data_IF_317681630942
#
_entry.id   IF_317681630942
#
_cell.length_a   1.000
_cell.length_b   1.000
_cell.length_c   1.000
_cell.angle_alpha   90.00
_cell.angle_beta   90.00
_cell.angle_gamma   90.00
#
_symmetry.space_group_name_H-M   'P 1'
#
loop_
_entity.id
_entity.type
_entity.pdbx_description
1 polymer ?
#
# COMPACT_ATOMS: atom_id res chain seq x y z
N UNK A 1 -86.01 -21.04 -28.51
CA UNK A 1 -85.69 -20.42 -27.13
C UNK A 1 -84.80 -20.86 -26.87
N UNK A 2 -83.80 -19.78 -26.08
CA UNK A 2 -82.35 -20.44 -25.22
C UNK A 2 -81.58 -21.54 -25.85
N UNK A 3 -80.32 -21.48 -26.05
CA UNK A 3 -78.94 -20.37 -24.97
C UNK A 3 -77.83 -19.76 -26.02
N UNK A 4 -77.23 -19.18 -25.76
CA UNK A 4 -75.55 -18.84 -26.51
C UNK A 4 -74.62 -19.98 -25.64
N UNK A 5 -73.55 -19.21 -25.74
CA UNK A 5 -72.23 -18.53 -26.28
C UNK A 5 -70.87 -19.09 -26.31
N UNK A 6 -70.17 -18.37 -27.26
CA UNK A 6 -68.63 -18.42 -26.92
C UNK A 6 -68.27 -17.54 -28.34
N UNK A 7 -67.32 -16.33 -27.95
CA UNK A 7 -66.58 -15.06 -28.16
C UNK A 7 -65.66 -15.64 -29.55
N UNK A 8 -65.80 -14.75 -30.16
CA UNK A 8 -64.43 -14.39 -31.07
C UNK A 8 -63.91 -12.78 -30.54
N UNK A 9 -63.34 -12.02 -30.89
CA UNK A 9 -61.80 -12.39 -30.90
C UNK A 9 -61.31 -10.52 -31.37
N UNK A 10 -60.01 -10.02 -30.32
CA UNK A 10 -59.42 -9.43 -30.55
C UNK A 10 -60.02 -7.71 -30.32
N UNK A 11 -59.68 -6.97 -29.75
CA UNK A 11 -58.31 -5.64 -29.71
C UNK A 11 -58.14 -5.24 -28.80
N UNK A 12 -56.54 -5.72 -27.79
CA UNK A 12 -56.25 -4.79 -27.13
C UNK A 12 -54.23 -4.76 -27.71
N UNK A 13 -54.13 -3.10 -28.01
CA UNK A 13 -53.04 -2.66 -28.09
C UNK A 13 -51.65 -2.89 -27.29
N UNK A 14 -50.92 -3.27 -27.89
CA UNK A 14 -49.36 -3.70 -27.14
C UNK A 14 -48.99 -2.61 -27.03
N UNK A 15 -48.70 -1.84 -25.61
CA UNK A 15 -47.83 -0.66 -25.41
C UNK A 15 -46.75 -1.95 -25.35
N UNK A 16 -45.50 -1.53 -25.95
CA UNK A 16 -44.10 -1.65 -25.62
C UNK A 16 -43.28 -1.11 -24.84
N UNK A 17 -43.38 -1.29 -23.14
CA UNK A 17 -42.69 -0.76 -22.68
C UNK A 17 -41.07 -0.85 -22.72
N UNK A 18 -40.30 -0.08 -23.19
CA UNK A 18 -39.05 -0.39 -23.08
C UNK A 18 -38.41 -0.71 -22.07
N UNK A 19 -37.55 -1.52 -21.39
CA UNK A 19 -37.04 -0.93 -20.30
C UNK A 19 -35.58 -0.64 -20.87
N UNK A 20 -35.82 0.66 -19.83
CA UNK A 20 -34.86 2.01 -19.60
C UNK A 20 -33.52 0.85 -18.86
N UNK A 21 -32.33 0.49 -19.20
CA UNK A 21 -31.06 -0.12 -18.71
C UNK A 21 -30.48 1.19 -18.11
N UNK A 22 -30.84 1.58 -16.52
CA UNK A 22 -29.78 2.37 -16.23
C UNK A 22 -28.44 1.61 -15.69
N UNK A 23 -27.72 2.31 -16.56
CA UNK A 23 -26.28 1.44 -16.37
C UNK A 23 -25.83 2.23 -15.77
N UNK A 24 -26.14 1.46 -14.01
CA UNK A 24 -25.26 1.88 -12.71
C UNK A 24 -24.27 1.94 -13.09
N UNK A 25 -23.36 2.52 -13.04
CA UNK A 25 -21.45 2.77 -13.02
C UNK A 25 -21.40 2.90 -11.80
N UNK A 26 -21.30 1.48 -11.34
CA UNK A 26 -20.33 0.96 -10.00
C UNK A 26 -19.03 2.06 -10.55
N UNK A 27 -18.49 2.63 -8.96
CA UNK A 27 -17.18 3.22 -9.43
C UNK A 27 -16.44 1.82 -9.21
N UNK A 28 -15.02 1.94 -10.29
CA UNK A 28 -14.23 1.51 -10.33
C UNK A 28 -13.44 1.57 -9.05
N UNK A 29 -13.37 -0.08 -7.99
CA UNK A 29 -12.94 -0.03 -7.45
C UNK A 29 -11.29 -0.23 -7.20
N UNK A 30 -10.75 0.46 -7.27
CA UNK A 30 -9.30 0.04 -7.40
C UNK A 30 -8.58 -0.68 -6.84
N UNK A 31 -8.31 -2.12 -7.44
CA UNK A 31 -7.19 -3.27 -7.48
C UNK A 31 -5.99 -1.92 -6.92
N UNK A 32 -6.10 -2.23 -5.89
CA UNK A 32 -4.74 -1.72 -5.42
C UNK A 32 -3.97 -2.94 -5.11
N UNK A 33 -3.19 -3.31 -6.36
CA UNK A 33 -1.96 -4.08 -6.39
C UNK A 33 -0.63 -3.57 -5.68
N UNK A 34 -0.86 -3.83 -3.65
CA UNK A 34 -0.16 -3.57 -2.67
C UNK A 34 1.17 -4.76 -2.96
N UNK A 35 1.64 -4.61 -4.12
CA UNK A 35 3.20 -4.82 -4.90
C UNK A 35 3.86 -4.22 -3.69
N UNK A 36 3.75 -4.59 -2.14
CA UNK A 36 5.02 -4.75 -0.86
C UNK A 36 6.30 -5.59 -1.82
N UNK A 37 7.49 -5.05 -2.31
CA UNK A 37 8.69 -5.29 -2.97
C UNK A 37 9.16 -5.92 -1.37
N UNK A 38 8.42 -7.38 -1.06
CA UNK A 38 9.10 -8.19 -0.09
C UNK A 38 9.26 -9.52 -0.74
N UNK A 39 10.84 -9.68 -0.57
CA UNK A 39 10.47 -11.63 -1.10
C UNK A 39 9.17 -12.19 -0.73
N UNK A 40 8.33 -12.51 -1.87
CA UNK A 40 8.11 -13.59 -1.60
C UNK A 40 7.76 -14.39 -1.08
N UNK A 41 7.95 -15.12 0.65
CA UNK A 41 7.88 -16.19 1.31
C UNK A 41 6.72 -17.25 1.24
N UNK A 42 6.58 -18.29 1.36
CA UNK A 42 5.49 -19.02 1.47
C UNK A 42 5.77 -20.20 2.13
N UNK A 43 4.98 -21.61 2.45
CA UNK A 43 5.41 -22.47 3.19
C UNK A 43 4.76 -23.46 2.15
N UNK A 44 5.72 -24.47 1.84
CA UNK A 44 4.74 -25.72 0.84
C UNK A 44 5.13 -26.86 1.22
N UNK A 45 4.14 -27.43 0.47
CA UNK A 45 4.39 -29.02 0.74
C UNK A 45 4.56 -29.94 -0.18
N UNK A 46 4.77 -30.87 -0.40
CA UNK A 46 4.79 -32.31 -1.43
C UNK A 46 3.68 -32.23 -0.28
N UNK A 47 2.34 -33.10 -0.80
CA UNK A 47 1.47 -33.98 -0.01
C UNK A 47 1.07 -35.14 -0.71
N UNK A 48 0.93 -36.49 -0.44
CA UNK A 48 0.71 -37.59 -1.04
C UNK A 48 0.08 -38.50 0.13
N UNK A 49 -1.28 -37.79 0.15
CA UNK A 49 -1.92 -38.75 1.68
C UNK A 49 -3.31 -39.02 0.99
N UNK A 50 -3.96 -39.72 1.75
CA UNK A 50 -5.73 -39.85 1.39
C UNK A 50 -6.14 -39.50 3.33
N UNK A 51 -6.96 -38.28 2.67
CA UNK A 51 -7.41 -37.61 4.06
C UNK A 51 -9.19 -38.55 4.14
N UNK A 52 -9.41 -38.69 5.36
CA UNK A 52 -11.14 -38.85 5.70
C UNK A 52 -11.49 -37.25 6.52
N UNK A 53 -12.62 -37.10 6.14
CA UNK A 53 -13.13 -36.03 6.05
C UNK A 53 -14.88 -36.52 6.24
N UNK A 54 -15.14 -36.49 8.09
CA UNK A 54 -16.42 -37.14 8.44
C UNK A 54 -17.23 -35.58 8.10
N UNK A 55 -18.17 -36.01 8.63
CA UNK A 55 -19.54 -35.45 8.89
C UNK A 55 -20.28 -36.33 9.56
N UNK A 56 -20.40 -35.67 10.94
CA UNK A 56 -21.16 -36.34 12.05
C UNK A 56 -22.69 -35.31 11.78
N UNK A 57 -24.46 -36.22 11.25
CA UNK A 57 -24.85 -35.58 11.05
C UNK A 57 -26.24 -36.20 12.10
N UNK A 58 -25.65 -36.40 13.35
CA UNK A 58 -26.51 -36.83 14.49
C UNK A 58 -26.47 -38.17 14.48
N UNK A 59 -27.42 -39.25 13.58
CA UNK A 59 -27.52 -40.08 13.19
C UNK A 59 -26.35 -41.07 12.09
N UNK A 60 -26.20 -40.44 10.96
CA UNK A 60 -25.20 -40.86 10.38
C UNK A 60 -23.65 -39.99 10.07
N UNK A 61 -22.74 -40.78 10.45
CA UNK A 61 -21.57 -40.51 10.43
C UNK A 61 -21.38 -40.38 8.45
N UNK A 62 -20.84 -39.61 7.90
CA UNK A 62 -20.46 -39.54 6.48
C UNK A 62 -19.01 -39.53 6.05
N UNK A 63 -18.26 -40.38 6.17
CA UNK A 63 -16.70 -40.52 5.80
C UNK A 63 -16.44 -40.24 4.07
N UNK A 64 -16.25 -38.98 3.99
CA UNK A 64 -15.38 -39.12 2.22
C UNK A 64 -14.33 -38.99 2.33
N UNK A 65 -13.36 -39.93 1.86
CA UNK A 65 -11.55 -40.11 1.67
C UNK A 65 -11.30 -39.30 0.39
N UNK A 66 -10.69 -37.94 0.49
CA UNK A 66 -10.07 -37.12 -0.39
C UNK A 66 -8.83 -37.82 -0.37
N UNK A 67 -8.38 -37.80 -1.68
CA UNK A 67 -7.23 -38.36 -2.11
C UNK A 67 -5.85 -36.82 -2.60
N UNK A 68 -5.34 -36.72 -2.02
CA UNK A 68 -4.38 -35.27 -1.91
C UNK A 68 -3.10 -35.97 -2.45
N UNK A 69 -2.82 -35.77 -3.60
CA UNK A 69 -1.50 -36.00 -3.96
C UNK A 69 -0.91 -34.64 -5.38
N UNK A 70 -0.51 -33.84 -4.17
CA UNK A 70 -0.39 -32.40 -4.75
C UNK A 70 1.01 -31.72 -4.08
N UNK A 71 1.66 -30.77 -4.53
CA UNK A 71 2.63 -29.80 -4.49
C UNK A 71 1.97 -28.28 -4.06
N UNK A 72 1.24 -28.57 -2.43
CA UNK A 72 0.60 -26.72 -1.82
C UNK A 72 1.34 -26.16 -1.30
N UNK A 73 1.14 -24.84 -1.39
CA UNK A 73 1.56 -23.51 -0.57
C UNK A 73 0.54 -22.93 -0.22
N UNK A 74 0.85 -22.34 1.10
CA UNK A 74 -0.42 -21.48 2.05
C UNK A 74 -1.46 -20.44 1.20
N UNK A 75 -0.28 -20.44 0.49
CA UNK A 75 -1.26 -18.64 -0.28
C UNK A 75 -2.20 -19.71 -1.63
N UNK A 76 -1.91 -20.35 -1.92
CA UNK A 76 -3.12 -21.15 -2.89
C UNK A 76 -4.04 -22.07 -2.43
N UNK A 77 -3.63 -22.55 -1.24
CA UNK A 77 -4.17 -23.79 -0.41
C UNK A 77 -6.15 -23.80 -0.43
N UNK A 78 -6.28 -22.44 -0.20
CA UNK A 78 -7.69 -22.04 -0.21
C UNK A 78 -8.46 -22.62 -1.36
N UNK A 79 -7.81 -21.91 -2.66
CA UNK A 79 -8.13 -22.15 -3.97
C UNK A 79 -8.05 -23.67 -4.67
N UNK A 80 -7.40 -24.23 -3.66
CA UNK A 80 -7.32 -25.98 -4.09
C UNK A 80 -8.07 -26.76 -3.39
N UNK A 81 -8.43 -26.25 -1.98
CA UNK A 81 -9.54 -27.15 -1.42
C UNK A 81 -10.89 -26.49 -2.18
N UNK A 82 -11.18 -25.26 -2.39
CA UNK A 82 -12.35 -25.50 -3.50
C UNK A 82 -12.94 -25.81 -4.76
N UNK A 83 -11.76 -26.36 -5.74
CA UNK A 83 -11.61 -27.19 -6.49
C UNK A 83 -11.61 -28.84 -6.27
N UNK A 84 -10.79 -29.03 -5.27
CA UNK A 84 -11.15 -30.17 -4.94
C UNK A 84 -12.57 -30.82 -4.06
N UNK A 85 -13.34 -29.85 -3.14
CA UNK A 85 -14.43 -29.43 -2.82
C UNK A 85 -15.70 -29.89 -3.12
N UNK A 86 -15.78 -28.68 -5.17
CA UNK A 86 -16.84 -28.89 -5.81
C UNK A 86 -16.17 -30.24 -6.89
N UNK A 87 -15.17 -30.94 -6.95
CA UNK A 87 -14.81 -31.96 -7.93
C UNK A 87 -15.54 -33.12 -6.84
N UNK A 88 -15.82 -33.50 -5.67
CA UNK A 88 -15.90 -34.22 -4.54
C UNK A 88 -17.29 -33.99 -4.04
N UNK A 89 -17.95 -33.07 -4.68
CA UNK A 89 -19.53 -32.58 -4.02
C UNK A 89 -19.40 -32.63 -2.64
N UNK A 90 -17.95 -32.02 -1.74
CA UNK A 90 -18.05 -32.04 -0.34
C UNK A 90 -18.29 -30.95 0.19
N UNK A 91 -19.55 -31.10 1.02
CA UNK A 91 -19.85 -29.78 1.85
C UNK A 91 -19.34 -29.06 2.58
N UNK A 92 -19.87 -28.20 3.15
CA UNK A 92 -18.91 -26.77 3.81
C UNK A 92 -18.42 -27.13 5.12
N UNK A 93 -18.52 -28.19 5.98
CA UNK A 93 -17.89 -29.11 6.67
C UNK A 93 -17.11 -29.73 6.66
N UNK A 94 -17.19 -30.44 5.49
CA UNK A 94 -15.41 -31.08 4.89
C UNK A 94 -14.87 -30.71 4.21
N UNK A 95 -15.35 -29.36 3.70
CA UNK A 95 -14.18 -28.54 3.03
C UNK A 95 -13.46 -27.56 4.20
N UNK A 96 -14.27 -27.30 5.23
CA UNK A 96 -13.76 -26.66 6.18
C UNK A 96 -12.50 -27.58 6.84
N UNK A 97 -13.11 -28.98 7.23
CA UNK A 97 -11.87 -30.25 7.28
C UNK A 97 -10.62 -29.81 6.93
N UNK A 98 -10.82 -30.40 5.52
CA UNK A 98 -9.78 -30.68 4.39
C UNK A 98 -8.93 -29.39 4.44
N UNK A 99 -9.44 -28.28 4.14
CA UNK A 99 -8.73 -26.92 4.39
C UNK A 99 -7.74 -27.00 5.81
N UNK A 100 -8.32 -27.58 6.70
CA UNK A 100 -8.25 -26.66 8.36
C UNK A 100 -6.67 -28.26 8.19
N UNK A 101 -7.11 -29.30 7.87
CA UNK A 101 -6.30 -30.84 8.63
C UNK A 101 -5.01 -30.55 7.18
N UNK A 102 -4.90 -29.49 5.68
CA UNK A 102 -3.93 -29.30 5.13
C UNK A 102 -2.73 -27.95 5.48
N UNK A 103 -3.76 -27.38 6.11
CA UNK A 103 -3.20 -26.09 6.50
C UNK A 103 -2.46 -26.54 8.20
N UNK A 104 -2.71 -27.44 8.49
CA UNK A 104 -2.43 -27.99 10.12
C UNK A 104 -0.95 -29.23 9.64
N UNK A 105 -1.00 -29.25 8.42
CA UNK A 105 0.29 -30.51 7.74
C UNK A 105 1.43 -29.61 7.29
N UNK A 106 1.25 -28.94 6.38
CA UNK A 106 2.16 -27.83 6.07
C UNK A 106 2.84 -26.94 7.29
N UNK A 107 1.97 -26.32 7.88
CA UNK A 107 2.40 -25.42 8.68
C UNK A 107 2.90 -26.04 10.40
N UNK A 108 2.97 -27.29 10.38
CA UNK A 108 3.57 -27.96 11.78
C UNK A 108 4.63 -27.86 11.93
N UNK A 109 5.11 -27.00 12.98
CA UNK A 109 6.72 -27.43 13.05
C UNK A 109 7.52 -28.78 13.01
N UNK A 110 8.46 -28.81 12.13
CA UNK A 110 8.89 -30.33 11.69
C UNK A 110 7.57 -31.34 11.00
N UNK A 111 6.57 -30.39 10.68
CA UNK A 111 5.80 -31.40 9.47
C UNK A 111 6.13 -31.12 8.11
N UNK A 112 5.66 -31.54 7.13
CA UNK A 112 5.97 -31.65 5.84
C UNK A 112 6.44 -30.31 4.88
N UNK A 113 5.82 -28.64 5.73
CA UNK A 113 6.39 -27.55 5.02
C UNK A 113 7.62 -27.30 5.21
N UNK A 114 7.77 -26.87 4.19
CA UNK A 114 9.55 -26.01 3.78
C UNK A 114 9.40 -24.65 3.46
N UNK A 115 9.79 -23.50 4.19
CA UNK A 115 9.82 -22.29 3.86
C UNK A 115 10.77 -22.10 2.87
N UNK A 116 9.74 -21.38 1.59
CA UNK A 116 9.90 -21.21 0.21
C UNK A 116 10.24 -19.68 0.37
N UNK A 117 11.57 -19.46 -0.27
CA UNK A 117 11.89 -18.02 -0.49
C UNK A 117 12.02 -18.05 -2.42
N UNK A 118 11.11 -16.82 -2.74
CA UNK A 118 11.59 -17.08 -4.04
C UNK A 118 11.92 -15.11 -4.78
N UNK A 119 12.52 -15.27 -5.78
CA UNK A 119 13.14 -14.39 -6.18
C UNK A 119 12.14 -12.93 -6.58
N UNK A 120 12.38 -11.94 -6.09
CA UNK A 120 11.52 -10.81 -6.20
C UNK A 120 11.69 -10.21 -7.74
N UNK A 121 12.26 -10.77 -8.78
CA UNK A 121 12.52 -10.42 -9.88
C UNK A 121 11.35 -10.31 -10.80
N UNK A 122 10.49 -9.09 -11.28
CA UNK A 122 9.59 -9.58 -12.07
C UNK A 122 9.16 -10.41 -13.03
N UNK A 123 8.07 -11.28 -12.86
CA UNK A 123 7.57 -12.37 -13.96
C UNK A 123 8.09 -13.88 -13.51
N UNK A 124 8.80 -14.09 -12.33
CA UNK A 124 9.18 -15.14 -11.65
C UNK A 124 7.32 -15.72 -11.41
N UNK A 125 7.34 -17.21 -11.61
CA UNK A 125 6.18 -17.59 -11.27
C UNK A 125 7.26 -19.13 -10.31
N UNK A 126 6.06 -19.33 -9.28
CA UNK A 126 6.50 -20.31 -8.37
C UNK A 126 5.93 -21.44 -9.46
N UNK A 127 6.65 -22.85 -8.80
CA UNK A 127 7.17 -23.85 -9.66
C UNK A 127 6.71 -25.38 -8.72
N UNK A 128 6.05 -25.11 -7.46
CA UNK A 128 6.09 -26.11 -6.42
C UNK A 128 5.90 -27.84 -7.18
N UNK A 129 6.76 -28.76 -6.60
CA UNK A 129 6.76 -30.35 -7.04
C UNK A 129 7.44 -31.05 -6.49
N UNK A 130 7.21 -32.55 -6.33
CA UNK A 130 7.59 -33.55 -5.49
C UNK A 130 9.02 -33.44 -5.10
N UNK A 131 9.54 -33.27 -6.85
CA UNK A 131 10.79 -33.40 -6.19
C UNK A 131 11.78 -31.83 -5.83
N UNK A 132 11.37 -30.83 -5.68
CA UNK A 132 11.77 -29.30 -5.65
C UNK A 132 10.21 -28.76 -5.42
N UNK A 133 9.88 -28.72 -3.61
CA UNK A 133 8.80 -27.92 -3.08
C UNK A 133 8.97 -26.12 -3.67
N UNK A 134 10.48 -26.08 -3.16
CA UNK A 134 10.43 -24.35 -3.22
C UNK A 134 11.20 -24.12 -4.75
N UNK A 135 10.67 -25.21 -5.97
CA UNK A 135 10.51 -24.74 -7.34
C UNK A 135 10.36 -23.57 -7.86
N UNK A 136 11.12 -22.93 -8.47
CA UNK A 136 10.40 -21.69 -9.78
C UNK A 136 10.53 -21.63 -10.81
N UNK A 137 9.99 -20.81 -11.68
CA UNK A 137 10.57 -20.66 -13.29
C UNK A 137 10.77 -19.32 -13.70
N UNK A 138 11.63 -18.96 -13.95
CA UNK A 138 12.44 -17.56 -14.26
C UNK A 138 11.42 -17.09 -15.54
N UNK A 139 11.31 -16.21 -15.60
CA UNK A 139 11.23 -15.38 -16.96
C UNK A 139 11.80 -15.43 -18.24
N UNK A 140 10.86 -15.48 -19.62
CA UNK A 140 11.75 -16.32 -20.76
C UNK A 140 12.99 -15.11 -20.70
N UNK A 141 14.68 -15.69 -21.12
CA UNK A 141 15.50 -15.07 -21.25
C UNK A 141 16.76 -15.02 -19.85
N UNK A 142 15.94 -15.40 -18.66
CA UNK A 142 16.58 -15.78 -17.25
C UNK A 142 16.58 -17.20 -17.15
N UNK A 143 17.17 -17.57 -16.20
CA UNK A 143 17.82 -18.73 -15.87
C UNK A 143 18.01 -18.54 -14.33
N UNK A 144 17.26 -19.73 -13.03
CA UNK A 144 17.78 -19.50 -11.70
C UNK A 144 19.30 -19.71 -11.42
N UNK A 145 19.56 -18.72 -10.74
CA UNK A 145 20.86 -18.74 -9.87
C UNK A 145 20.26 -18.43 -8.89
N UNK A 146 21.93 -18.24 -7.89
CA UNK A 146 21.88 -17.66 -6.57
C UNK A 146 22.64 -16.47 -6.72
N UNK A 147 22.33 -15.24 -5.78
CA UNK A 147 23.00 -13.94 -5.22
C UNK A 147 24.07 -14.61 -4.32
N UNK A 148 24.76 -13.53 -4.02
CA UNK A 148 26.40 -13.43 -2.89
C UNK A 148 25.61 -13.72 -1.80
N UNK A 149 24.53 -13.71 -1.50
CA UNK A 149 24.39 -14.04 0.14
C UNK A 149 23.62 -15.60 -0.27
N UNK A 150 23.23 -16.28 -1.36
CA UNK A 150 22.54 -17.62 -1.42
C UNK A 150 20.85 -17.34 -1.77
N UNK A 151 20.49 -16.44 -1.94
CA UNK A 151 19.11 -16.24 -2.16
C UNK A 151 19.04 -16.74 -3.48
N UNK A 152 17.63 -16.95 -3.82
CA UNK A 152 17.12 -17.46 -4.87
C UNK A 152 17.08 -16.17 -6.28
N UNK A 153 17.56 -16.00 -7.14
CA UNK A 153 17.68 -15.02 -7.97
C UNK A 153 17.31 -15.80 -9.64
N UNK A 154 17.02 -14.69 -10.54
CA UNK A 154 16.80 -15.12 -11.76
C UNK A 154 18.03 -14.54 -12.24
N UNK A 155 18.84 -14.94 -13.16
CA UNK A 155 19.87 -13.48 -13.96
C UNK A 155 19.47 -13.97 -15.34
N UNK A 156 19.88 -13.19 -16.05
CA UNK A 156 19.78 -12.79 -17.34
C UNK A 156 21.06 -13.25 -17.58
N UNK A 157 21.79 -14.63 -18.07
CA UNK A 157 22.91 -15.56 -18.77
C UNK A 157 22.58 -16.98 -19.33
N UNK A 158 22.92 -16.57 -20.62
CA UNK A 158 22.55 -17.59 -21.98
C UNK A 158 23.27 -17.10 -23.01
N UNK A 159 23.46 -18.48 -24.13
CA UNK A 159 24.27 -18.03 -25.31
C UNK A 159 23.71 -17.14 -26.04
N UNK A 160 22.45 -16.98 -25.98
CA UNK A 160 20.89 -16.29 -26.83
C UNK A 160 20.62 -14.71 -26.22
N UNK A 161 20.55 -14.74 -25.24
CA UNK A 161 20.41 -13.34 -24.00
C UNK A 161 21.50 -12.67 -24.10
N UNK A 162 21.63 -11.21 -23.29
CA UNK A 162 22.11 -10.48 -22.87
C UNK A 162 21.64 -9.38 -21.74
N UNK A 163 22.08 -9.46 -21.05
CA UNK A 163 21.29 -7.91 -20.20
C UNK A 163 21.66 -6.66 -20.55
N UNK A 164 20.47 -5.69 -20.66
CA UNK A 164 20.29 -4.22 -21.10
C UNK A 164 19.34 -3.55 -20.03
N UNK A 165 20.41 -2.66 -19.77
CA UNK A 165 19.24 -1.94 -18.44
C UNK A 165 18.51 -1.95 -18.23
N UNK A 166 18.95 -3.24 -17.27
CA UNK A 166 17.93 -4.31 -16.29
C UNK A 166 16.66 -5.33 -17.21
N UNK A 167 16.81 -5.18 -18.11
CA UNK A 167 16.07 -6.01 -19.10
C UNK A 167 16.89 -6.68 -19.53
N UNK A 168 16.50 -8.16 -19.62
CA UNK A 168 16.72 -9.89 -20.41
C UNK A 168 16.55 -9.92 -21.99
N UNK A 169 17.49 -9.20 -22.97
CA UNK A 169 16.82 -9.43 -24.39
C UNK A 169 17.63 -10.52 -25.25
N UNK A 170 17.03 -10.63 -26.53
CA UNK A 170 17.76 -11.74 -27.30
C UNK A 170 18.55 -11.28 -27.54
N UNK A 171 20.24 -11.93 -28.18
CA UNK A 171 21.34 -11.51 -28.88
C UNK A 171 20.95 -10.74 -30.46
N UNK A 172 21.88 -10.09 -30.91
CA UNK A 172 21.20 -9.40 -31.97
C UNK A 172 20.45 -8.44 -31.93
N UNK A 173 19.37 -8.21 -30.83
CA UNK A 173 18.29 -7.60 -30.51
C UNK A 173 19.02 -6.06 -30.03
N UNK A 174 18.56 -4.74 -30.95
CA UNK A 174 19.59 -3.25 -30.30
C UNK A 174 18.85 -3.30 -28.42
N UNK A 175 19.91 -2.91 -27.76
CA UNK A 175 19.08 -2.71 -26.33
C UNK A 175 18.07 -1.63 -26.99
N UNK A 176 16.93 -1.43 -26.32
CA UNK A 176 15.71 -0.32 -26.04
C UNK A 176 16.35 0.85 -24.99
N UNK A 177 17.36 1.72 -25.73
CA UNK A 177 17.38 3.15 -25.19
C UNK A 177 16.34 3.40 -25.16
N UNK A 178 15.81 4.46 -23.59
CA UNK A 178 14.68 5.23 -23.79
C UNK A 178 14.55 6.16 -25.20
N UNK A 179 13.33 6.16 -25.70
CA UNK A 179 13.23 6.89 -27.35
C UNK A 179 13.67 8.18 -27.14
N UNK A 180 14.47 8.24 -29.13
CA UNK A 180 15.23 9.42 -28.62
C UNK A 180 14.28 10.42 -28.21
N UNK A 181 14.54 11.01 -27.41
CA UNK A 181 14.14 12.81 -26.82
C UNK A 181 13.74 13.46 -28.49
N UNK A 182 12.50 13.74 -28.22
CA UNK A 182 12.26 14.50 -29.54
C UNK A 182 13.22 15.62 -29.77
N UNK A 183 14.04 16.10 -31.11
CA UNK A 183 14.82 17.54 -30.87
C UNK A 183 13.98 18.84 -30.06
N UNK A 184 12.84 18.38 -29.60
CA UNK A 184 12.02 19.75 -29.10
C UNK A 184 12.24 19.44 -27.33
N UNK A 185 12.04 17.87 -27.04
CA UNK A 185 12.31 17.81 -25.71
C UNK A 185 13.94 17.84 -25.38
N UNK A 186 14.81 17.51 -26.06
CA UNK A 186 15.95 17.82 -26.27
C UNK A 186 16.53 19.48 -25.96
N UNK A 187 16.01 19.98 -26.86
CA UNK A 187 15.78 21.46 -26.76
C UNK A 187 15.39 21.72 -25.25
N UNK A 188 14.60 21.19 -24.51
CA UNK A 188 13.38 22.00 -23.62
C UNK A 188 14.56 21.33 -22.51
N UNK A 189 15.66 20.28 -22.87
CA UNK A 189 16.10 19.71 -21.99
C UNK A 189 17.47 20.68 -21.44
N UNK A 190 17.94 21.48 -22.83
CA UNK A 190 19.28 22.35 -23.59
C UNK A 190 18.75 23.39 -22.85
N UNK A 191 17.83 23.73 -22.81
CA UNK A 191 16.68 25.35 -22.45
C UNK A 191 16.81 25.34 -21.06
N UNK A 192 16.46 24.38 -20.16
CA UNK A 192 16.69 24.22 -18.83
C UNK A 192 17.60 23.78 -18.04
N UNK A 193 19.12 23.12 -18.71
CA UNK A 193 20.22 23.27 -18.25
C UNK A 193 20.92 24.33 -18.55
N UNK A 194 20.55 25.30 -19.98
CA UNK A 194 20.86 26.56 -20.10
C UNK A 194 20.15 27.82 -19.62
N UNK A 195 19.19 27.63 -18.64
CA UNK A 195 18.47 28.71 -17.71
C UNK A 195 18.53 27.82 -16.20
N UNK A 196 19.73 28.37 -15.82
CA UNK A 196 19.72 27.55 -14.21
C UNK A 196 18.78 28.93 -13.45
N UNK A 197 18.65 29.72 -13.97
CA UNK A 197 17.73 30.69 -13.25
C UNK A 197 16.54 30.87 -13.41
N UNK A 198 15.99 29.91 -13.49
CA UNK A 198 14.40 29.58 -13.43
C UNK A 198 14.36 28.43 -12.63
N UNK A 199 13.93 28.10 -11.19
CA UNK A 199 13.99 27.18 -10.50
C UNK A 199 12.35 26.92 -11.09
N UNK A 200 12.42 25.41 -10.95
CA UNK A 200 11.49 24.52 -11.29
C UNK A 200 10.85 23.59 -10.40
N UNK A 201 9.54 23.96 -9.79
CA UNK A 201 9.14 22.59 -9.18
C UNK A 201 8.04 21.92 -9.47
N UNK A 202 7.55 20.99 -9.51
CA UNK A 202 6.46 19.80 -9.07
C UNK A 202 4.99 20.94 -8.97
N UNK A 203 4.10 20.27 -9.67
CA UNK A 203 2.63 21.45 -9.03
C UNK A 203 2.82 20.84 -7.49
N UNK A 204 2.28 21.97 -6.87
CA UNK A 204 2.26 21.93 -5.30
C UNK A 204 3.43 22.51 -4.68
N UNK A 205 4.53 22.83 -5.40
CA UNK A 205 5.90 22.64 -4.41
C UNK A 205 6.49 24.31 -4.59
N UNK A 206 7.16 24.75 -3.93
CA UNK A 206 7.85 25.94 -4.15
C UNK A 206 9.20 25.79 -4.11
N UNK A 207 10.10 26.73 -4.90
CA UNK A 207 11.22 26.77 -5.46
C UNK A 207 11.63 27.55 -3.65
N UNK A 208 12.47 26.49 -2.94
CA UNK A 208 13.14 27.69 -1.48
C UNK A 208 14.76 27.36 -1.64
N UNK A 209 15.47 28.40 -1.72
CA UNK A 209 16.82 28.21 -1.41
C UNK A 209 17.21 27.59 -0.22
N UNK A 210 18.48 26.85 -0.45
CA UNK A 210 19.28 26.33 0.98
C UNK A 210 20.10 27.05 1.63
N UNK A 211 20.43 26.85 2.67
CA UNK A 211 21.48 27.97 3.30
C UNK A 211 23.16 27.36 3.27
N UNK A 212 22.75 26.25 2.28
CA UNK A 212 24.86 25.69 1.96
C UNK A 212 25.67 26.94 1.28
N UNK A 213 24.83 27.95 -0.16
CA UNK A 213 25.44 28.19 -0.64
C UNK A 213 24.99 29.77 -0.89
N UNK A 214 24.80 30.68 0.02
CA UNK A 214 23.99 31.90 -0.58
C UNK A 214 23.08 32.21 -1.49
N UNK A 215 21.79 31.52 -1.13
CA UNK A 215 20.60 31.61 -2.18
C UNK A 215 21.17 30.71 -3.80
N UNK A 216 22.24 30.34 -3.87
CA UNK A 216 22.28 30.36 -5.29
C UNK A 216 22.29 28.19 -5.70
N UNK A 217 21.80 27.64 -4.65
CA UNK A 217 20.90 26.09 -4.37
C UNK A 217 19.99 26.38 -3.99
N UNK A 218 18.56 25.30 -4.41
CA UNK A 218 17.24 25.50 -4.40
C UNK A 218 17.09 23.79 -3.91
N UNK A 219 15.90 23.75 -3.51
CA UNK A 219 15.03 22.87 -3.08
C UNK A 219 14.00 23.06 -3.47
N UNK A 220 12.87 22.21 -3.75
CA UNK A 220 11.12 21.73 -4.02
C UNK A 220 10.86 21.34 -2.81
N UNK A 221 9.94 22.70 -1.87
CA UNK A 221 9.44 22.11 -0.58
C UNK A 221 7.78 22.65 -1.00
N UNK A 222 7.05 21.72 -0.04
CA UNK A 222 5.65 22.02 -0.05
C UNK A 222 5.52 23.02 0.76
N UNK A 223 5.02 24.03 0.78
CA UNK A 223 4.96 25.48 1.62
C UNK A 223 3.51 25.15 2.46
N UNK A 224 3.08 24.42 1.89
CA UNK A 224 1.54 24.51 2.87
C UNK A 224 1.60 23.18 3.80
N UNK A 225 2.66 22.57 4.05
CA UNK A 225 2.40 21.40 5.07
C UNK A 225 4.15 21.09 5.57
N UNK A 226 5.30 21.88 4.95
CA UNK A 226 6.13 22.17 5.54
C UNK A 226 6.38 23.21 6.76
N UNK A 227 7.37 22.11 7.71
CA UNK A 227 7.29 22.65 9.25
C UNK A 227 8.09 24.12 9.13
N UNK A 228 9.12 23.71 8.03
CA UNK A 228 10.14 24.74 8.44
C UNK A 228 10.37 26.08 7.46
N UNK A 229 8.80 26.09 6.31
CA UNK A 229 9.06 26.74 5.47
C UNK A 229 7.26 26.91 5.28
N UNK A 230 6.87 27.12 6.20
CA UNK A 230 5.11 26.99 6.13
C UNK A 230 5.01 28.67 5.57
N UNK A 231 3.90 28.28 4.85
CA UNK A 231 3.26 29.65 3.88
C UNK A 231 4.17 30.27 2.83
N UNK A 232 5.59 29.93 2.75
CA UNK A 232 6.42 30.53 2.12
C UNK A 232 7.68 30.12 1.96
N UNK A 233 8.75 30.20 1.14
CA UNK A 233 10.60 29.78 1.53
C UNK A 233 10.74 30.99 2.25
N UNK A 234 11.43 30.02 3.61
CA UNK A 234 12.02 30.71 4.73
C UNK A 234 13.22 31.62 4.15
N UNK A 235 13.93 31.17 2.96
CA UNK A 235 15.11 31.38 2.16
C UNK A 235 14.51 31.49 0.56
N UNK A 236 13.69 32.81 0.13
CA UNK A 236 12.92 33.07 -0.86
C UNK A 236 14.34 33.49 -1.72
N UNK A 237 14.21 32.56 -3.17
CA UNK A 237 14.98 32.50 -4.20
C UNK A 237 14.37 34.28 -5.29
N UNK A 238 13.55 34.48 -5.31
CA UNK A 238 13.04 36.17 -5.09
C UNK A 238 12.89 36.98 -3.78
N UNK A 239 13.55 37.88 -4.32
CA UNK A 239 13.56 39.29 -3.42
C UNK A 239 11.57 39.79 -3.09
N UNK A 240 10.87 39.53 -3.79
CA UNK A 240 9.65 39.36 -4.23
C UNK A 240 8.53 38.65 -3.68
N UNK A 241 8.97 37.53 -3.38
CA UNK A 241 8.26 36.02 -2.48
C UNK A 241 8.16 36.72 -1.09
N UNK A 242 6.68 36.26 -0.40
CA UNK A 242 6.45 36.32 0.45
C UNK A 242 6.94 35.28 1.27
N UNK A 243 8.23 35.41 2.53
CA UNK A 243 8.94 34.79 3.14
C UNK A 243 8.28 33.64 4.32
N UNK A 244 8.43 32.53 4.32
CA UNK A 244 7.54 31.84 4.73
C UNK A 244 8.69 31.55 6.52
N UNK A 245 7.21 30.77 7.20
CA UNK A 245 7.81 30.64 8.73
C UNK A 245 8.38 29.41 9.06
N UNK A 246 9.17 28.81 10.27
CA UNK A 246 9.40 27.82 10.39
C UNK A 246 9.13 28.08 12.30
N UNK A 247 7.79 27.28 11.75
CA UNK A 247 6.89 26.58 12.88
C UNK A 247 7.79 26.14 14.42
N UNK A 248 8.51 25.47 13.89
CA UNK A 248 9.61 24.91 14.86
C UNK A 248 10.44 25.83 16.15
N UNK A 249 10.37 26.94 15.49
CA UNK A 249 10.84 28.22 15.94
C UNK A 249 10.12 28.97 17.26
N UNK A 250 8.48 28.33 17.10
CA UNK A 250 7.42 29.34 17.80
C UNK A 250 7.75 29.13 19.41
N UNK A 251 8.09 30.19 20.10
CA UNK A 251 8.24 29.89 21.55
C UNK A 251 7.34 29.14 22.37
N UNK A 252 8.25 28.35 23.37
CA UNK A 252 7.13 27.54 24.40
C UNK A 252 6.38 26.21 23.58
N UNK A 253 6.45 26.25 22.40
CA UNK A 253 6.03 25.22 21.78
C UNK A 253 6.53 23.73 22.28
N UNK A 254 5.39 22.55 21.93
CA UNK A 254 5.28 20.93 22.32
C UNK A 254 5.24 20.47 20.98
N UNK A 255 3.98 20.87 20.54
CA UNK A 255 3.17 20.28 19.44
C UNK A 255 2.70 21.49 18.55
N UNK A 256 3.49 21.17 16.75
CA UNK A 256 2.97 22.55 15.87
C UNK A 256 3.03 21.60 14.39
N UNK A 257 2.33 22.09 13.95
CA UNK A 257 2.12 21.62 12.17
C UNK A 257 1.91 22.99 11.31
N UNK A 258 2.32 23.04 10.29
CA UNK A 258 2.32 23.58 8.99
C UNK A 258 0.82 23.12 8.69
N UNK A 259 0.15 24.16 8.61
CA UNK A 259 -1.59 23.17 7.95
C UNK A 259 -2.34 24.76 6.67
N UNK A 260 -2.54 23.80 5.47
CA UNK A 260 -2.26 24.77 5.00
C UNK A 260 -1.61 26.28 4.18
N UNK A 261 -0.44 25.79 4.81
CA UNK A 261 0.62 27.34 4.71
C UNK A 261 0.20 28.46 6.24
N UNK A 262 -0.15 27.92 7.29
CA UNK A 262 -0.38 28.46 8.51
C UNK A 262 0.15 27.28 9.95
N UNK A 263 0.84 27.85 10.52
CA UNK A 263 1.53 27.30 11.62
C UNK A 263 0.33 27.26 12.40
N UNK A 264 0.31 26.05 13.30
CA UNK A 264 -0.87 25.26 14.12
C UNK A 264 -0.53 24.91 15.25
N UNK A 265 -0.57 25.48 16.44
CA UNK A 265 -0.06 24.97 17.44
C UNK A 265 -1.30 24.47 18.62
N UNK A 266 -1.10 22.85 18.27
CA UNK A 266 -1.78 21.92 19.23
C UNK A 266 -1.13 21.72 20.55
N UNK A 267 0.04 21.97 20.86
CA UNK A 267 0.52 21.96 22.56
C UNK A 267 1.36 23.07 22.81
N UNK A 268 1.58 23.20 23.90
CA UNK A 268 2.62 23.97 24.47
C UNK A 268 3.21 23.21 25.69
N UNK A 269 4.52 23.75 25.99
CA UNK A 269 5.02 23.55 27.18
C UNK A 269 4.35 23.76 28.36
N UNK A 270 5.01 22.79 29.80
CA UNK A 270 4.38 23.33 31.01
C UNK A 270 4.64 24.40 31.45
N UNK A 271 3.24 25.30 31.51
CA UNK A 271 3.62 26.60 32.00
C UNK A 271 3.03 27.26 30.98
N UNK A 272 2.68 26.74 29.72
CA UNK A 272 2.44 27.89 28.89
C UNK A 272 0.80 27.05 27.75
N UNK A 273 -0.11 27.82 27.85
CA UNK A 273 -1.14 26.99 27.27
C UNK A 273 -1.41 28.19 25.54
N UNK A 274 -2.60 27.24 24.55
CA UNK A 274 -2.26 27.77 23.68
C UNK A 274 -3.05 29.24 23.60
N UNK A 275 -2.36 30.22 22.59
CA UNK A 275 -3.11 31.22 22.51
C UNK A 275 -4.46 31.47 21.28
N UNK A 276 -5.60 32.56 21.78
CA UNK A 276 -6.73 32.34 21.45
C UNK A 276 -6.87 32.41 19.47
N UNK A 277 -5.43 32.45 19.14
CA UNK A 277 -5.81 32.32 17.51
C UNK A 277 -5.02 31.04 16.76
N UNK A 278 -3.90 30.26 18.44
CA UNK A 278 -4.31 29.25 17.85
C UNK A 278 -2.38 29.20 17.27
N UNK A 279 -1.69 30.00 17.13
CA UNK A 279 -0.37 30.51 16.44
C UNK A 279 0.54 30.72 17.45
N UNK A 280 0.45 30.57 18.81
CA UNK A 280 1.76 31.06 19.78
C UNK A 280 0.88 30.44 20.99
N UNK A 281 2.30 30.17 21.77
CA UNK A 281 1.82 30.00 23.30
C UNK A 281 2.52 31.06 24.11
N UNK A 282 1.22 31.39 25.52
CA UNK A 282 1.30 32.21 26.26
C UNK A 282 1.21 31.94 27.59
N UNK A 283 2.22 32.23 28.51
CA UNK A 283 2.03 31.81 29.83
C UNK A 283 0.31 31.42 30.26
N UNK A 284 0.57 30.55 31.11
CA UNK A 284 -0.61 29.99 31.93
C UNK A 284 -1.02 30.70 32.87
N UNK A 285 -2.13 31.94 33.05
CA UNK A 285 -2.05 32.77 33.97
C UNK A 285 -2.58 32.21 35.38
N UNK A 286 -3.44 30.81 34.63
CA UNK A 286 -3.70 30.12 36.41
C UNK A 286 -2.90 29.61 37.29
N UNK A 287 -1.54 29.65 36.63
CA UNK A 287 -0.47 29.19 37.93
C UNK A 287 -0.33 30.54 38.64
N UNK A 288 -0.28 31.64 38.60
CA UNK A 288 -0.73 33.00 38.83
C UNK A 288 -1.18 32.93 40.44
N UNK A 289 -2.32 32.50 39.96
CA UNK A 289 -3.46 32.79 41.06
C UNK A 289 -3.62 32.18 42.29
N UNK A 290 -2.48 30.69 41.95
CA UNK A 290 -2.45 29.62 43.12
C UNK A 290 -1.06 29.62 44.14
N UNK A 291 -0.48 31.01 43.50
CA UNK A 291 0.98 31.52 44.19
C UNK A 291 0.09 32.17 44.88
N UNK A 292 -0.43 33.29 44.90
CA UNK A 292 -0.82 34.49 45.54
C UNK A 292 -1.78 33.74 46.91
N UNK A 293 -2.72 32.41 46.60
CA UNK A 293 -3.14 32.24 47.35
C UNK A 293 -2.59 31.16 48.83
N UNK A 294 -1.56 30.78 48.39
CA UNK A 294 -0.54 30.60 49.45
C UNK A 294 0.29 30.95 50.41
N UNK A 295 0.21 32.84 50.01
CA UNK A 295 1.20 33.60 50.70
C UNK A 295 0.25 33.84 52.23
N UNK A 296 -0.73 34.20 51.78
CA UNK A 296 -2.38 34.77 52.49
C UNK A 296 -2.24 34.02 53.61
N UNK A 297 -2.01 32.94 54.04
CA UNK A 297 -2.39 31.62 54.64
C UNK A 297 -1.43 31.66 55.84
N UNK A 298 -0.14 32.09 55.85
CA UNK A 298 1.00 32.17 57.15
C UNK A 298 1.08 33.26 57.90
N UNK A 299 0.29 34.39 58.06
CA UNK A 299 -0.12 35.91 58.52
C UNK A 299 -0.87 35.77 59.53
N UNK A 300 -1.56 34.72 59.94
CA UNK A 300 -2.86 34.48 61.12
C UNK A 300 -2.83 33.70 61.83
N UNK A 301 -1.35 33.52 62.16
CA UNK A 301 -0.81 32.22 63.41
C UNK A 301 -0.39 33.07 64.30
N UNK A 302 -0.06 34.03 64.46
CA UNK A 302 0.90 34.56 65.62
C UNK A 302 0.47 36.43 65.59
N UNK A 303 -0.99 36.07 66.66
CA UNK A 303 -1.84 37.13 67.66
C UNK A 303 -2.77 36.64 68.29
N UNK A 304 -2.27 35.79 69.30
CA UNK A 304 -2.63 35.92 71.06
C UNK A 304 -1.59 35.84 71.97
N UNK A 305 -1.38 37.39 72.28
CA UNK A 305 -1.09 36.85 73.75
C UNK A 305 -1.65 38.29 74.25
#
# INVERSE_FOLDING_TARGET
MLFSPSLNVLTLASLIASPIVIAARLPSNQFSPRSSFELSADICAYIDVEIAVDVNLGLIDLDVNVDVKACLCLNTLVDFCAQKAAAQGLTTTQHTKLLTSLKNMIQRPGGAGKMCTYPSTPGCSQSCSASNVCGFTCPVGYKPSTDQYNNPTCVCSSSDYWSCNGQCIPNGQLCPSQAPTSPKARANEKRRQAHPTRPWCPRGKSACGIYENGGDAWECVDTTSDLESCGGCTIPLRASSIPGVDCSQIPHISDVACVLGECRVFKCRRGFVVGKNGTECVADQSSRHDQQASFLDVTSMHFKS
#
